data_IF_176945672536
#
_entry.id   IF_176945672536
#
_cell.length_a   1.000
_cell.length_b   1.000
_cell.length_c   1.000
_cell.angle_alpha   90.00
_cell.angle_beta   90.00
_cell.angle_gamma   90.00
#
_symmetry.space_group_name_H-M   'P 1'
#
loop_
_entity.id
_entity.type
_entity.pdbx_description
1 polymer ?
#
# COMPACT_ATOMS: atom_id res chain seq x y z
N UNK A 1 -2.67 -9.86 14.03
CA UNK A 1 -1.96 -11.05 14.35
C UNK A 1 -2.85 -12.19 13.37
N UNK A 2 -2.20 -12.90 12.95
CA UNK A 2 -2.78 -14.19 11.72
C UNK A 2 -3.02 -15.06 12.90
N UNK A 3 -3.80 -15.88 12.82
CA UNK A 3 -4.43 -17.09 13.64
C UNK A 3 -3.49 -17.93 13.04
N UNK A 4 -3.07 -19.14 13.67
CA UNK A 4 -1.52 -20.46 13.41
C UNK A 4 -1.77 -20.54 12.21
N UNK A 5 -3.89 -21.03 12.37
CA UNK A 5 -4.42 -21.93 11.82
C UNK A 5 -5.02 -21.51 10.33
N UNK A 6 -4.60 -19.81 10.06
CA UNK A 6 -5.06 -19.11 8.83
C UNK A 6 -4.15 -19.10 8.14
N UNK A 7 -4.25 -18.88 7.09
CA UNK A 7 -3.38 -19.17 5.80
C UNK A 7 -4.22 -17.93 5.37
N UNK A 8 -3.51 -16.73 4.60
CA UNK A 8 -3.91 -15.93 4.00
C UNK A 8 -3.25 -16.08 2.44
N UNK A 9 -3.72 -15.35 1.23
CA UNK A 9 -2.99 -15.84 -0.33
C UNK A 9 -3.71 -14.43 -0.60
N UNK A 10 -2.94 -14.09 -1.28
CA UNK A 10 -2.94 -12.71 -2.86
C UNK A 10 -3.38 -13.61 -3.79
N UNK A 11 -4.77 -13.66 -4.28
CA UNK A 11 -4.90 -13.94 -5.67
C UNK A 11 -5.04 -13.09 -6.97
N UNK A 12 -4.59 -13.72 -8.01
CA UNK A 12 -4.74 -12.85 -9.44
C UNK A 12 -3.86 -11.75 -9.81
N UNK A 13 -2.44 -12.19 -9.02
CA UNK A 13 -1.50 -11.37 -9.03
C UNK A 13 -1.24 -11.48 -10.83
N UNK A 14 -0.77 -10.50 -11.55
CA UNK A 14 -0.99 -9.89 -13.19
C UNK A 14 -2.07 -9.86 -13.55
N UNK A 15 -3.49 -9.64 -12.79
CA UNK A 15 -4.58 -9.56 -13.61
C UNK A 15 -5.12 -7.97 -13.22
N UNK A 16 -5.70 -7.54 -13.85
CA UNK A 16 -6.75 -5.91 -13.98
C UNK A 16 -7.62 -5.88 -13.03
N UNK A 17 -8.36 -7.25 -12.70
CA UNK A 17 -9.15 -7.13 -11.95
C UNK A 17 -9.09 -7.49 -10.70
N UNK A 18 -7.68 -7.48 -9.83
CA UNK A 18 -7.11 -7.96 -8.47
C UNK A 18 -7.04 -6.60 -8.05
N UNK A 19 -6.95 -5.52 -9.23
CA UNK A 19 -6.66 -4.11 -8.24
C UNK A 19 -7.74 -2.90 -8.47
N UNK A 20 -8.84 -3.80 -9.56
CA UNK A 20 -9.79 -2.56 -10.49
C UNK A 20 -10.78 -2.31 -9.34
N UNK A 21 -10.91 -3.83 -8.49
CA UNK A 21 -12.38 -3.42 -7.48
C UNK A 21 -12.12 -4.40 -6.19
N UNK A 22 -12.76 -3.79 -4.90
CA UNK A 22 -12.03 -4.35 -3.59
C UNK A 22 -12.96 -4.70 -3.44
N UNK A 23 -13.02 -5.93 -3.98
CA UNK A 23 -14.21 -6.90 -3.29
C UNK A 23 -14.79 -7.83 -4.59
N UNK A 24 -15.19 -9.13 -4.62
CA UNK A 24 -15.77 -9.70 -5.30
C UNK A 24 -17.22 -10.55 -5.00
N UNK A 25 -18.35 -10.31 -5.86
CA UNK A 25 -17.95 -9.60 -7.49
C UNK A 25 -17.96 -8.17 -7.49
N UNK A 26 -17.39 -7.63 -8.48
CA UNK A 26 -17.28 -6.03 -9.02
C UNK A 26 -18.54 -5.68 -8.39
N UNK A 27 -18.28 -4.63 -8.30
CA UNK A 27 -19.22 -3.50 -7.79
C UNK A 27 -19.03 -1.90 -8.40
N UNK A 28 -19.58 -1.08 -8.24
CA UNK A 28 -18.95 0.54 -8.24
C UNK A 28 -18.76 1.11 -7.37
N UNK A 29 -19.32 0.57 -5.88
CA UNK A 29 -18.75 1.29 -4.76
C UNK A 29 -17.74 0.27 -4.06
N UNK A 30 -17.14 -0.62 -4.85
CA UNK A 30 -15.79 -1.07 -4.12
C UNK A 30 -15.11 -0.45 -5.62
N UNK A 31 -14.95 0.39 -6.61
CA UNK A 31 -13.84 0.30 -7.52
C UNK A 31 -13.10 1.30 -7.74
N UNK A 32 -11.93 1.30 -7.48
CA UNK A 32 -10.98 1.81 -7.06
C UNK A 32 -9.73 1.98 -8.52
N UNK A 33 -8.88 0.80 -9.25
CA UNK A 33 -8.65 1.57 -10.52
C UNK A 33 -8.94 1.56 -11.84
N UNK A 34 -10.25 0.69 -11.69
CA UNK A 34 -11.17 0.35 -12.49
C UNK A 34 -11.53 1.75 -13.75
N UNK A 35 -11.42 2.71 -13.55
CA UNK A 35 -11.99 3.99 -13.83
C UNK A 35 -10.32 4.44 -14.74
N UNK A 36 -9.45 4.04 -14.39
CA UNK A 36 -7.82 4.78 -14.42
C UNK A 36 -7.96 3.70 -15.79
N UNK A 37 -8.03 2.13 -15.33
CA UNK A 37 -7.35 0.98 -16.56
C UNK A 37 -8.55 1.42 -17.74
N UNK A 38 -9.74 1.80 -17.55
CA UNK A 38 -10.86 1.85 -18.51
C UNK A 38 -9.80 2.93 -19.49
N UNK A 39 -9.45 4.46 -18.53
CA UNK A 39 -9.18 5.49 -19.53
C UNK A 39 -8.08 5.12 -20.30
N UNK A 40 -7.30 4.35 -19.87
CA UNK A 40 -6.05 3.98 -20.23
C UNK A 40 -6.37 3.16 -21.75
N UNK A 41 -7.00 1.93 -21.30
CA UNK A 41 -7.33 1.22 -22.57
C UNK A 41 -8.19 2.38 -23.77
N UNK A 42 -8.99 3.45 -23.49
CA UNK A 42 -10.22 3.89 -24.62
C UNK A 42 -8.83 5.21 -24.92
N UNK A 43 -7.48 5.81 -24.32
CA UNK A 43 -6.76 6.22 -24.70
C UNK A 43 -5.69 6.18 -25.72
N UNK A 44 -6.23 4.32 -25.77
CA UNK A 44 -4.58 3.96 -26.71
C UNK A 44 -4.93 2.49 -27.19
N UNK A 45 -4.97 2.20 -28.19
CA UNK A 45 -5.45 0.70 -29.37
C UNK A 45 -4.18 0.05 -28.85
N UNK A 46 -3.24 0.65 -27.87
CA UNK A 46 -2.34 -0.17 -27.95
C UNK A 46 -1.84 -1.20 -26.30
N UNK A 47 -3.29 -0.92 -25.70
CA UNK A 47 -3.07 -1.52 -24.48
C UNK A 47 -4.30 -2.60 -24.40
N UNK A 48 -3.91 -3.56 -24.06
CA UNK A 48 -4.93 -4.65 -23.24
C UNK A 48 -4.47 -5.33 -22.21
N UNK A 49 -5.88 -5.37 -21.91
CA UNK A 49 -5.45 -5.80 -20.56
C UNK A 49 -4.81 -7.37 -20.46
N UNK A 50 -4.50 -7.61 -19.80
CA UNK A 50 -3.88 -9.00 -18.83
C UNK A 50 -3.00 -9.07 -19.19
N UNK A 51 -2.56 -8.77 -20.90
CA UNK A 51 -1.28 -8.24 -21.12
C UNK A 51 -0.01 -7.58 -21.05
N UNK A 52 -0.02 -6.27 -21.56
CA UNK A 52 0.37 -5.67 -21.24
C UNK A 52 -0.24 -4.07 -20.65
N UNK A 53 -1.39 -4.62 -19.87
CA UNK A 53 -1.96 -3.28 -18.66
C UNK A 53 -2.26 -4.52 -17.92
N UNK A 54 -1.30 -4.31 -16.71
CA UNK A 54 -1.30 -4.78 -15.86
C UNK A 54 -1.64 -4.95 -14.40
N UNK A 55 -2.22 -6.05 -13.24
CA UNK A 55 -2.39 -5.62 -11.71
C UNK A 55 -1.39 -5.96 -11.11
N UNK A 56 -0.77 -5.38 -9.78
CA UNK A 56 -0.01 -6.35 -9.12
C UNK A 56 -0.38 -5.99 -7.37
N UNK A 57 -1.22 -6.99 -6.92
CA UNK A 57 -1.86 -6.81 -5.82
C UNK A 57 -1.22 -7.38 -5.01
N UNK A 58 -1.32 -6.78 -3.54
CA UNK A 58 -0.34 -7.47 -2.13
C UNK A 58 -1.05 -7.34 -0.94
N UNK A 59 -0.56 -8.23 0.16
CA UNK A 59 -1.11 -8.03 1.99
C UNK A 59 -0.83 -6.81 1.46
N UNK A 60 -2.19 -5.45 1.78
CA UNK A 60 -2.04 -4.33 2.03
C UNK A 60 -1.83 -4.49 4.16
N UNK A 61 -2.27 -5.32 4.52
CA UNK A 61 -2.00 -5.82 6.31
C UNK A 61 -0.70 -5.46 6.51
N UNK A 62 0.47 -6.22 5.36
CA UNK A 62 1.54 -6.00 5.85
C UNK A 62 2.41 -5.02 5.25
N UNK A 63 3.34 -4.66 5.82
CA UNK A 63 4.45 -3.55 5.64
C UNK A 63 5.26 -4.05 4.35
N UNK A 64 6.00 -3.19 3.57
CA UNK A 64 6.52 -3.75 2.79
C UNK A 64 7.97 -4.51 3.18
N UNK A 65 8.80 -4.49 4.07
CA UNK A 65 9.66 -5.96 4.57
C UNK A 65 8.92 -6.76 4.74
N UNK A 66 7.57 -7.14 5.46
CA UNK A 66 6.84 -7.86 5.56
C UNK A 66 6.23 -8.67 4.18
N UNK A 67 6.34 -7.95 3.26
CA UNK A 67 6.15 -8.36 1.84
C UNK A 67 6.86 -8.92 1.10
N UNK A 68 8.83 -8.18 1.82
CA UNK A 68 9.48 -9.04 0.41
C UNK A 68 9.97 -9.98 -0.35
N UNK A 69 9.61 -11.10 0.53
CA UNK A 69 9.61 -12.40 -0.18
C UNK A 69 9.00 -12.74 -1.47
N UNK A 70 7.51 -12.39 -1.40
CA UNK A 70 6.51 -13.00 -2.47
C UNK A 70 6.41 -12.00 -3.28
N UNK A 71 6.16 -10.89 -2.75
CA UNK A 71 5.79 -9.65 -3.86
C UNK A 71 7.14 -9.16 -4.14
N UNK A 72 8.19 -9.30 -3.88
CA UNK A 72 9.49 -8.77 -4.81
C UNK A 72 9.99 -10.05 -5.91
N UNK A 73 9.49 -11.74 -5.62
CA UNK A 73 9.76 -12.41 -6.67
C UNK A 73 8.56 -12.39 -7.49
N UNK A 74 7.44 -11.82 -7.64
CA UNK A 74 6.57 -11.78 -8.05
C UNK A 74 6.18 -10.54 -9.65
N UNK A 75 6.73 -9.75 -8.23
CA UNK A 75 6.74 -8.02 -9.44
C UNK A 75 7.97 -8.33 -10.12
N UNK A 76 9.19 -8.79 -10.03
CA UNK A 76 10.37 -9.05 -10.62
C UNK A 76 9.79 -9.51 -11.84
N UNK A 77 9.52 -10.95 -11.97
CA UNK A 77 8.83 -11.34 -13.35
C UNK A 77 7.94 -11.40 -13.59
N UNK A 78 6.91 -10.56 -13.25
CA UNK A 78 6.27 -9.75 -13.86
C UNK A 78 6.10 -8.57 -14.62
N UNK A 79 7.19 -7.80 -14.79
CA UNK A 79 8.00 -6.82 -15.45
C UNK A 79 9.15 -7.35 -16.16
N UNK A 80 9.48 -8.22 -16.23
CA UNK A 80 10.90 -8.67 -16.76
C UNK A 80 9.76 -9.63 -18.40
N UNK A 81 8.33 -10.27 -17.78
CA UNK A 81 7.52 -11.35 -18.82
C UNK A 81 7.26 -9.93 -19.31
N UNK A 82 6.58 -8.94 -19.04
CA UNK A 82 5.85 -8.06 -19.79
C UNK A 82 7.19 -7.08 -21.07
N UNK A 83 8.40 -6.97 -20.46
CA UNK A 83 9.27 -6.05 -21.02
C UNK A 83 9.51 -7.07 -22.61
N UNK A 84 9.64 -8.56 -22.05
CA UNK A 84 9.37 -9.38 -23.27
C UNK A 84 8.49 -9.77 -24.41
N UNK A 85 7.41 -9.59 -23.53
CA UNK A 85 6.14 -9.94 -24.19
C UNK A 85 6.05 -8.60 -24.99
N UNK A 86 6.13 -7.70 -24.87
CA UNK A 86 5.64 -6.15 -25.56
C UNK A 86 7.09 -5.62 -26.25
N UNK A 87 7.88 -6.55 -26.94
CA UNK A 87 9.25 -6.42 -27.66
C UNK A 87 10.11 -5.30 -27.08
N UNK A 88 10.87 -6.14 -25.84
CA UNK A 88 11.33 -5.45 -25.45
C UNK A 88 11.56 -4.06 -24.81
N UNK A 89 10.35 -2.98 -24.49
CA UNK A 89 9.68 -2.27 -24.16
C UNK A 89 10.08 -1.89 -22.54
N UNK A 90 10.43 -0.75 -22.09
CA UNK A 90 9.93 -1.01 -20.71
C UNK A 90 9.44 -0.62 -20.15
N UNK A 91 9.10 -0.89 -18.43
CA UNK A 91 7.36 -1.13 -18.49
C UNK A 91 7.40 0.58 -17.58
N UNK A 92 5.93 1.09 -17.37
CA UNK A 92 5.69 2.49 -16.60
C UNK A 92 5.22 2.06 -15.75
N UNK A 93 5.53 1.88 -14.41
CA UNK A 93 4.66 1.62 -13.39
C UNK A 93 4.02 2.97 -12.46
N UNK A 94 2.35 2.55 -12.15
CA UNK A 94 1.95 3.94 -11.21
C UNK A 94 1.71 3.23 -9.84
N UNK A 95 2.16 4.07 -9.24
CA UNK A 95 1.89 3.79 -7.58
C UNK A 95 0.90 3.92 -7.08
N UNK A 96 -0.34 4.02 -6.54
CA UNK A 96 -1.22 4.74 -5.35
C UNK A 96 -1.01 4.55 -4.28
N UNK A 97 -0.77 5.80 -3.46
CA UNK A 97 -0.78 5.44 -1.55
C UNK A 97 0.02 4.82 -1.58
N UNK A 98 0.15 3.80 -0.44
CA UNK A 98 0.45 2.71 0.41
C UNK A 98 1.83 1.28 -1.12
N UNK A 99 0.85 1.80 -2.01
CA UNK A 99 1.68 1.34 -3.37
C UNK A 99 2.97 2.19 -3.53
N UNK A 100 3.40 3.16 -3.67
CA UNK A 100 4.24 3.91 -4.06
C UNK A 100 5.22 3.37 -2.82
N UNK A 101 5.02 3.43 -1.75
CA UNK A 101 5.89 2.83 -0.32
C UNK A 101 6.61 1.37 -1.29
N UNK A 102 5.43 0.47 -1.44
CA UNK A 102 5.98 -0.74 -1.69
C UNK A 102 6.84 -0.88 -2.85
N UNK A 103 6.48 -0.55 -3.94
CA UNK A 103 7.30 0.23 -5.65
C UNK A 103 8.77 0.92 -4.90
N UNK A 104 8.98 1.54 -4.03
CA UNK A 104 10.13 2.00 -3.42
C UNK A 104 10.87 0.85 -2.81
N UNK A 105 10.33 0.15 -1.76
CA UNK A 105 10.55 -0.96 -1.02
C UNK A 105 11.52 -1.91 -2.10
N UNK A 106 11.07 -2.25 -3.66
CA UNK A 106 10.51 -3.15 -4.05
C UNK A 106 12.27 -2.56 -5.38
N UNK A 107 12.36 -1.13 -5.63
CA UNK A 107 13.67 -0.33 -6.49
C UNK A 107 14.72 -0.52 -5.43
N UNK A 108 14.20 -0.27 -3.97
CA UNK A 108 16.04 -0.50 -3.41
C UNK A 108 16.63 -1.30 -3.53
N UNK A 109 15.98 -2.43 -3.37
CA UNK A 109 16.84 -3.99 -3.81
C UNK A 109 16.79 -4.11 -4.95
N UNK A 110 16.71 -3.57 -6.01
CA UNK A 110 16.89 -3.83 -7.74
C UNK A 110 18.56 -3.18 -7.78
N UNK A 111 18.78 -3.47 -8.59
CA UNK A 111 20.09 -2.65 -9.02
C UNK A 111 19.98 -2.33 -9.96
N UNK A 112 20.63 -1.13 -10.33
CA UNK A 112 20.96 0.00 -11.27
C UNK A 112 20.72 -0.45 -12.53
N UNK A 113 21.31 -1.04 -13.08
CA UNK A 113 21.59 -1.81 -14.59
C UNK A 113 19.96 -3.00 -14.86
N UNK A 114 19.43 -3.10 -13.62
CA UNK A 114 18.27 -3.66 -13.58
C UNK A 114 16.86 -3.05 -14.11
N UNK A 115 17.40 -1.96 -13.22
CA UNK A 115 16.14 -0.79 -13.30
C UNK A 115 15.84 0.32 -14.50
N UNK A 116 17.42 0.92 -15.32
CA UNK A 116 17.60 0.71 -16.66
C UNK A 116 17.46 0.33 -17.83
N UNK A 117 17.55 -1.28 -17.39
CA UNK A 117 17.30 -2.16 -18.43
C UNK A 117 15.28 -2.11 -18.99
N UNK A 118 14.62 -2.14 -17.47
CA UNK A 118 13.15 -2.54 -17.84
C UNK A 118 12.22 -1.89 -17.44
N UNK A 119 12.27 -0.48 -16.62
CA UNK A 119 12.00 0.69 -16.32
C UNK A 119 11.88 1.61 -16.63
N UNK A 120 10.70 2.01 -17.48
CA UNK A 120 10.14 3.21 -18.27
C UNK A 120 10.24 4.41 -17.31
N UNK A 121 9.35 4.42 -16.61
CA UNK A 121 9.07 5.76 -15.28
C UNK A 121 8.39 5.24 -14.60
N UNK A 122 8.57 5.29 -13.04
CA UNK A 122 7.34 5.21 -12.20
C UNK A 122 6.38 6.76 -11.53
N UNK A 123 4.78 6.84 -11.83
CA UNK A 123 4.45 7.69 -11.14
C UNK A 123 3.85 7.61 -9.92
N UNK A 124 4.06 7.85 -9.62
CA UNK A 124 3.76 8.40 -8.10
C UNK A 124 2.42 9.09 -7.50
N UNK A 125 0.70 8.72 -7.41
CA UNK A 125 -0.04 8.94 -6.68
C UNK A 125 -0.06 9.06 -5.56
N UNK A 126 -0.32 10.00 -4.68
CA UNK A 126 -0.37 10.64 -3.34
C UNK A 126 0.06 9.68 -2.31
N UNK A 127 1.64 9.27 -2.57
CA UNK A 127 2.53 8.82 -1.63
C UNK A 127 2.96 9.13 -0.25
N UNK A 128 2.45 8.36 1.49
CA UNK A 128 2.06 8.70 2.05
C UNK A 128 4.24 8.24 2.85
N UNK A 129 4.68 9.26 1.83
CA UNK A 129 6.62 8.72 2.21
C UNK A 129 6.77 9.28 3.90
N UNK A 130 6.46 10.22 4.09
CA UNK A 130 6.33 10.50 5.30
C UNK A 130 5.20 10.12 6.70
N UNK A 131 4.32 9.17 6.13
CA UNK A 131 3.52 8.54 6.90
C UNK A 131 1.89 9.37 7.11
N UNK A 132 1.19 9.26 7.51
CA UNK A 132 -0.35 9.64 7.72
C UNK A 132 -0.45 9.72 9.26
N UNK A 133 -1.35 10.96 9.88
CA UNK A 133 -2.02 10.73 11.03
C UNK A 133 -3.29 9.67 10.88
N UNK A 134 -3.56 9.93 9.73
CA UNK A 134 -5.06 8.71 9.43
C UNK A 134 -4.86 7.34 10.23
N UNK A 135 -3.12 6.47 9.81
CA UNK A 135 -3.22 5.43 10.78
C UNK A 135 -3.18 5.26 12.28
N UNK A 136 -2.72 6.74 12.95
CA UNK A 136 -2.50 7.62 14.64
C UNK A 136 -3.79 7.46 15.03
N UNK A 137 -4.94 7.82 14.43
CA UNK A 137 -6.26 7.84 14.72
C UNK A 137 -7.03 6.91 14.82
N UNK A 138 -6.83 5.77 13.32
CA UNK A 138 -7.07 4.25 14.21
C UNK A 138 -6.34 3.70 15.01
N UNK A 139 -5.09 3.43 15.12
CA UNK A 139 -4.70 2.95 16.22
C UNK A 139 -4.96 3.57 17.66
N UNK A 140 -5.58 4.96 17.61
CA UNK A 140 -6.24 5.35 18.75
C UNK A 140 -7.97 5.14 19.53
N UNK A 141 -8.32 4.97 17.93
CA UNK A 141 -10.01 5.05 18.07
C UNK A 141 -10.72 4.15 17.19
N UNK A 142 -10.04 3.77 16.56
CA UNK A 142 -10.39 3.27 14.95
C UNK A 142 -10.87 4.22 14.14
N UNK A 143 -11.46 3.80 12.59
CA UNK A 143 -12.43 4.59 12.23
C UNK A 143 -13.74 3.61 11.86
N UNK A 144 -14.81 4.94 11.12
CA UNK A 144 -16.11 4.33 10.38
C UNK A 144 -15.69 4.42 9.12
N UNK A 145 -14.27 4.80 8.60
CA UNK A 145 -14.37 5.06 6.90
C UNK A 145 -14.96 5.60 6.48
N UNK A 146 -16.07 6.99 6.62
CA UNK A 146 -16.53 8.06 6.28
C UNK A 146 -18.26 7.15 6.49
N UNK A 147 -18.59 5.79 6.86
CA UNK A 147 -19.96 5.25 7.14
C UNK A 147 -20.59 5.76 8.49
N UNK A 148 -21.46 6.47 9.04
CA UNK A 148 -21.85 6.71 10.48
C UNK A 148 -22.57 5.96 11.03
N UNK A 149 -23.00 4.75 10.16
CA UNK A 149 -23.64 3.35 10.68
C UNK A 149 -22.60 2.70 11.45
N UNK A 150 -21.03 2.86 11.12
CA UNK A 150 -19.81 2.31 11.66
C UNK A 150 -19.27 2.64 12.87
N UNK A 151 -19.54 1.76 14.10
CA UNK A 151 -18.52 2.76 14.99
C UNK A 151 -16.75 2.49 15.37
N UNK A 152 -16.62 3.68 15.47
CA UNK A 152 -14.58 3.31 14.99
C UNK A 152 -14.44 2.67 15.69
N UNK A 153 -14.65 2.15 17.17
CA UNK A 153 -14.06 1.37 18.22
C UNK A 153 -13.83 0.11 17.86
N UNK A 154 -15.11 -0.72 16.66
CA UNK A 154 -15.20 -2.04 16.69
C UNK A 154 -14.16 -2.01 15.61
N UNK A 155 -14.36 -1.49 14.75
CA UNK A 155 -12.93 -1.25 13.94
C UNK A 155 -11.18 -0.88 14.03
N UNK A 156 -10.79 -0.87 15.46
CA UNK A 156 -9.88 -0.56 16.28
C UNK A 156 -8.60 -1.27 15.96
N UNK A 157 -9.47 -2.68 16.33
CA UNK A 157 -8.31 -3.66 16.30
C UNK A 157 -7.99 -4.26 14.97
N UNK A 158 -8.67 -3.91 13.88
CA UNK A 158 -8.32 -4.00 12.85
C UNK A 158 -7.00 -2.71 11.80
N UNK A 159 -6.88 -2.07 13.25
CA UNK A 159 -5.71 -0.84 12.96
C UNK A 159 -4.33 -1.48 13.12
N UNK A 160 -4.58 -2.44 14.19
CA UNK A 160 -3.13 -3.05 14.26
C UNK A 160 -3.06 -4.11 13.95
N UNK A 161 -2.37 -3.59 13.10
CA UNK A 161 -1.15 -4.40 11.53
C UNK A 161 0.50 -3.34 11.52
N UNK A 162 0.76 -4.27 10.79
CA UNK A 162 2.36 -3.82 10.27
C UNK A 162 2.27 -2.98 9.75
N UNK A 163 1.26 -2.71 9.01
CA UNK A 163 1.00 -1.63 7.96
C UNK A 163 0.86 0.09 8.50
N UNK A 164 0.13 -0.09 9.66
CA UNK A 164 -0.23 1.04 10.25
C UNK A 164 0.98 1.79 11.41
N UNK A 165 2.08 0.60 11.23
CA UNK A 165 3.02 1.02 11.56
C UNK A 165 4.25 1.51 11.26
N UNK A 166 4.18 0.91 9.94
CA UNK A 166 4.61 1.49 9.08
C UNK A 166 4.23 2.41 8.53
N UNK A 167 3.18 3.20 8.60
CA UNK A 167 2.81 4.51 8.29
C UNK A 167 2.72 5.52 9.06
N UNK A 168 3.39 5.34 10.25
CA UNK A 168 2.82 5.97 10.84
C UNK A 168 3.90 7.56 10.81
N UNK A 169 3.49 8.59 11.09
CA UNK A 169 4.23 10.17 10.87
C UNK A 169 5.58 9.94 11.48
N UNK A 170 6.39 10.11 10.16
CA UNK A 170 7.79 10.00 10.14
C UNK A 170 8.56 10.84 11.09
N UNK A 171 10.00 10.74 11.59
CA UNK A 171 10.57 11.95 12.62
C UNK A 171 11.51 12.40 11.04
N UNK A 172 11.14 11.94 10.50
CA UNK A 172 12.31 12.46 9.24
C UNK A 172 11.19 13.50 8.39
N UNK A 173 9.87 13.82 8.60
CA UNK A 173 9.40 14.50 7.97
C UNK A 173 8.79 15.07 8.71
N UNK A 174 8.01 15.00 10.41
CA UNK A 174 7.33 15.23 11.01
C UNK A 174 8.33 16.09 12.19
N UNK A 175 8.27 17.44 12.29
CA UNK A 175 8.73 18.22 12.39
C UNK A 175 9.01 17.52 14.22
N UNK A 176 9.72 17.58 15.43
CA UNK A 176 9.44 17.70 16.76
C UNK A 176 8.56 18.65 17.30
N UNK A 177 8.57 19.63 16.88
CA UNK A 177 7.38 20.91 17.71
C UNK A 177 6.07 20.32 17.38
N UNK A 178 5.78 19.55 16.25
CA UNK A 178 4.17 19.18 15.75
C UNK A 178 3.43 18.14 16.63
N UNK A 179 2.07 18.62 17.46
CA UNK A 179 1.67 18.10 18.21
C UNK A 179 0.73 16.71 17.64
N UNK A 180 1.26 15.58 17.58
CA UNK A 180 0.32 14.66 16.56
C UNK A 180 -1.06 14.12 17.55
N UNK A 181 -0.79 13.57 18.52
CA UNK A 181 -1.91 13.55 19.91
C UNK A 181 -1.52 13.95 20.93
N UNK A 182 -2.80 14.87 21.21
CA UNK A 182 -3.15 15.52 22.68
C UNK A 182 -3.93 15.20 23.63
N UNK A 183 -4.20 14.11 24.74
CA UNK A 183 -4.70 13.29 25.66
C UNK A 183 -5.42 14.16 27.02
N UNK A 184 -5.24 15.70 27.07
CA UNK A 184 -5.88 16.42 27.54
C UNK A 184 -4.30 16.74 29.16
N UNK A 185 -3.64 15.68 28.98
CA UNK A 185 -2.30 15.33 30.07
C UNK A 185 -0.87 15.67 29.27
N UNK A 186 -0.92 14.90 28.22
CA UNK A 186 0.40 14.76 27.49
C UNK A 186 0.03 14.87 26.36
N UNK A 187 1.48 15.73 25.58
CA UNK A 187 1.56 15.54 24.38
C UNK A 187 2.58 14.99 23.51
N UNK A 188 2.02 14.31 22.13
CA UNK A 188 2.61 13.52 21.91
C UNK A 188 3.53 13.76 20.37
N UNK A 189 4.98 13.11 19.64
CA UNK A 189 5.12 13.81 18.88
C UNK A 189 5.38 12.50 18.09
N UNK A 190 6.28 12.82 16.70
CA UNK A 190 6.85 11.71 16.00
C UNK A 190 7.71 11.00 16.96
N UNK A 191 8.20 11.21 17.72
CA UNK A 191 9.56 11.23 18.54
C UNK A 191 9.04 10.43 19.95
N UNK A 192 7.96 10.48 20.19
CA UNK A 192 6.94 10.06 21.40
C UNK A 192 6.60 8.26 20.74
N UNK A 193 6.85 7.91 19.77
CA UNK A 193 6.06 6.75 19.53
C UNK A 193 5.84 5.46 20.30
N UNK A 194 7.23 5.76 20.63
CA UNK A 194 7.12 3.85 21.71
C UNK A 194 6.54 4.36 22.83
N UNK A 195 6.49 5.32 23.73
CA UNK A 195 6.09 5.88 25.29
C UNK A 195 4.58 5.94 24.66
N UNK A 196 4.35 6.34 23.21
CA UNK A 196 2.66 6.58 23.12
C UNK A 196 1.84 5.05 22.51
N UNK A 197 2.76 3.97 21.98
CA UNK A 197 2.07 3.18 22.07
C UNK A 197 2.25 2.38 23.14
N UNK A 198 3.44 2.41 24.23
CA UNK A 198 2.89 1.98 25.85
C UNK A 198 1.78 2.22 25.99
N UNK A 199 1.43 3.62 26.30
CA UNK A 199 0.08 4.01 26.41
C UNK A 199 -1.10 3.65 26.04
N UNK A 200 -1.19 3.42 25.10
CA UNK A 200 -2.69 2.47 24.42
C UNK A 200 -2.10 1.34 24.49
N UNK A 201 -1.38 0.58 25.79
CA UNK A 201 -1.38 -0.91 25.48
C UNK A 201 -1.30 -1.77 24.17
N UNK A 202 0.01 -1.24 23.42
CA UNK A 202 0.37 -1.53 22.13
C UNK A 202 1.79 -2.09 21.91
N UNK A 203 2.14 -2.42 23.00
CA UNK A 203 3.93 -2.26 23.17
C UNK A 203 4.56 -3.69 22.47
N UNK A 204 3.67 -4.31 21.30
CA UNK A 204 3.63 -5.26 20.46
C UNK A 204 3.87 -4.96 18.80
N UNK A 205 2.81 -3.24 18.69
CA UNK A 205 3.00 -3.21 17.34
C UNK A 205 4.07 -1.78 17.35
#
# INVERSE_FOLDING_TARGET
MNNDNLKVYVQNFGKLLSVEYIGIPPSAEFSYYAALSESIQKSSEFYFRDINLLGAPYDFRRAPNDNDGEFNTEMKKLIEDTYFKTGNRRVSIIGHSMGVCMMLSFFNKMPDWWKQRYIHSFMNAAAPLGGSVFWLKGLISGTDFGYPQLSPSSFRSAFQISTASYLLPSESVWLDNVVLVNDGTQSFTSKKYKDFMKSLGLDHC
#
